data_IF_193697207711
#
_entry.id   IF_193697207711
#
_cell.length_a   1.000
_cell.length_b   1.000
_cell.length_c   1.000
_cell.angle_alpha   90.00
_cell.angle_beta   90.00
_cell.angle_gamma   90.00
#
_symmetry.space_group_name_H-M   'P 1'
#
loop_
_entity.id
_entity.type
_entity.pdbx_description
1 polymer ?
#
# COMPACT_ATOMS: atom_id res chain seq x y z
N UNK A 1 5.65 39.17 -4.10
CA UNK A 1 6.47 40.14 -3.57
C UNK A 1 5.69 41.18 -4.51
N UNK A 2 4.72 42.38 -3.60
CA UNK A 2 3.78 43.48 -4.08
C UNK A 2 4.75 44.70 -3.61
N UNK A 3 4.40 45.03 -4.50
CA UNK A 3 4.90 46.72 -4.84
C UNK A 3 3.97 47.88 -5.25
N UNK A 4 3.58 48.98 -4.91
CA UNK A 4 3.37 50.12 -5.08
C UNK A 4 3.60 51.41 -4.93
N UNK A 5 4.09 51.89 -6.31
CA UNK A 5 5.10 53.03 -6.04
C UNK A 5 4.69 54.21 -5.87
N UNK A 6 3.31 54.80 -5.88
CA UNK A 6 1.65 55.78 -5.58
C UNK A 6 0.75 55.47 -5.42
N UNK A 7 0.18 56.61 -4.52
CA UNK A 7 -1.44 56.03 -4.15
C UNK A 7 -2.02 55.92 -5.53
N UNK A 8 -2.75 54.78 -5.39
CA UNK A 8 -3.90 54.91 -7.05
C UNK A 8 -2.90 54.39 -8.22
N UNK A 9 -1.85 53.97 -8.15
CA UNK A 9 -0.76 53.08 -8.95
C UNK A 9 -1.23 51.83 -9.11
N UNK A 10 -1.03 51.02 -9.96
CA UNK A 10 -1.72 49.46 -10.29
C UNK A 10 -0.66 48.71 -9.75
N UNK A 11 -0.82 48.20 -8.31
CA UNK A 11 -0.05 47.25 -7.95
C UNK A 11 0.83 46.45 -8.74
N UNK A 12 1.62 46.11 -8.74
CA UNK A 12 3.09 45.43 -9.22
C UNK A 12 3.31 44.27 -8.19
N UNK A 13 2.57 42.94 -9.20
CA UNK A 13 2.86 41.58 -7.94
C UNK A 13 3.80 40.96 -9.36
N UNK A 14 4.54 40.29 -8.26
CA UNK A 14 5.78 39.59 -8.88
C UNK A 14 5.08 38.04 -7.78
N UNK A 15 5.16 36.92 -8.22
CA UNK A 15 5.25 35.70 -8.02
C UNK A 15 6.78 34.91 -7.34
N UNK A 16 6.64 34.94 -5.91
CA UNK A 16 8.28 34.34 -5.17
C UNK A 16 7.48 32.79 -5.42
N UNK A 17 8.69 31.80 -5.97
CA UNK A 17 8.35 30.96 -6.27
C UNK A 17 9.26 30.10 -5.18
N UNK A 18 8.06 29.64 -4.16
CA UNK A 18 7.89 28.78 -3.24
C UNK A 18 8.50 27.27 -3.71
N UNK A 19 9.04 26.60 -2.48
CA UNK A 19 9.27 25.25 -2.74
C UNK A 19 8.14 24.47 -3.56
N UNK A 20 8.39 23.87 -4.27
CA UNK A 20 7.27 23.10 -5.58
C UNK A 20 6.62 21.55 -5.12
N UNK A 21 6.17 21.11 -3.86
CA UNK A 21 5.31 19.83 -3.77
C UNK A 21 4.41 19.29 -5.11
N UNK A 22 4.29 18.27 -5.56
CA UNK A 22 3.78 17.82 -6.75
C UNK A 22 2.88 16.47 -5.84
N UNK A 23 1.31 16.76 -5.37
CA UNK A 23 0.22 15.59 -5.04
C UNK A 23 0.12 14.46 -6.47
N UNK A 24 0.32 13.32 -5.98
CA UNK A 24 -0.24 12.01 -7.10
C UNK A 24 -0.81 11.63 -5.72
N UNK A 25 -2.50 11.22 -6.69
CA UNK A 25 -3.56 10.16 -5.68
C UNK A 25 -3.46 9.17 -6.98
N UNK A 26 -2.70 7.92 -6.61
CA UNK A 26 -3.20 6.54 -7.61
C UNK A 26 -3.57 5.51 -6.99
N UNK A 27 -4.25 5.02 -8.14
CA UNK A 27 -5.92 4.16 -7.47
C UNK A 27 -5.37 2.89 -8.59
N UNK A 28 -5.17 1.91 -7.82
CA UNK A 28 -5.19 0.77 -8.88
C UNK A 28 -5.62 -0.55 -8.60
N UNK A 29 -6.03 -1.66 -9.26
CA UNK A 29 -7.04 -2.20 -9.28
C UNK A 29 -6.21 -3.37 -9.41
N UNK A 30 -6.03 -4.65 -8.46
CA UNK A 30 -5.19 -5.75 -8.49
C UNK A 30 -6.10 -6.73 -9.11
N UNK A 31 -5.77 -7.66 -9.91
CA UNK A 31 -6.36 -9.03 -10.03
C UNK A 31 -5.02 -10.03 -9.73
N UNK A 32 -6.18 -10.91 -9.35
CA UNK A 32 -4.79 -12.80 -9.58
C UNK A 32 -3.95 -13.00 -10.77
N UNK A 33 -2.73 -13.67 -10.63
CA UNK A 33 -2.14 -13.95 -11.25
C UNK A 33 -1.32 -13.14 -11.86
N UNK A 34 -1.02 -11.34 -11.43
CA UNK A 34 0.13 -10.71 -12.26
C UNK A 34 0.56 -10.08 -10.95
N UNK A 35 1.73 -10.00 -11.28
CA UNK A 35 2.76 -9.33 -10.03
C UNK A 35 2.63 -7.97 -9.72
N UNK A 36 2.34 -7.59 -8.48
CA UNK A 36 1.32 -6.45 -7.94
C UNK A 36 2.71 -5.20 -8.00
N UNK A 37 4.12 -6.19 -7.44
CA UNK A 37 5.10 -5.15 -7.53
C UNK A 37 5.42 -4.96 -8.49
N UNK A 38 5.36 -4.97 -9.74
CA UNK A 38 5.84 -4.82 -11.21
C UNK A 38 4.52 -3.72 -11.31
N UNK A 39 3.30 -3.97 -11.23
CA UNK A 39 2.00 -2.42 -11.27
C UNK A 39 2.74 -1.52 -10.44
N UNK A 40 3.00 -1.74 -9.69
CA UNK A 40 3.12 -0.27 -8.41
C UNK A 40 4.40 -0.12 -9.07
N UNK A 41 4.88 -0.51 -9.43
CA UNK A 41 6.64 0.53 -9.94
C UNK A 41 6.08 1.50 -11.32
N UNK A 42 5.42 0.51 -11.70
CA UNK A 42 5.14 1.18 -13.46
C UNK A 42 4.30 2.35 -12.89
N UNK A 43 3.51 2.31 -11.91
CA UNK A 43 2.24 3.50 -11.75
C UNK A 43 3.15 4.75 -10.91
N UNK A 44 4.01 4.43 -10.08
CA UNK A 44 4.83 5.27 -9.44
C UNK A 44 5.01 6.79 -10.23
N UNK A 45 5.40 7.59 -9.86
CA UNK A 45 6.24 8.90 -10.79
C UNK A 45 7.70 8.46 -10.81
N UNK A 46 8.30 8.45 -12.29
CA UNK A 46 9.74 7.95 -12.48
C UNK A 46 10.84 9.44 -11.94
N UNK A 47 9.83 10.36 -12.20
CA UNK A 47 11.22 11.72 -11.71
C UNK A 47 10.35 12.54 -10.69
N UNK A 48 11.08 12.99 -9.91
CA UNK A 48 10.90 14.28 -9.21
C UNK A 48 10.57 13.78 -8.11
N UNK A 49 10.65 12.39 -7.39
CA UNK A 49 10.26 11.69 -6.21
C UNK A 49 10.76 12.33 -4.37
N UNK A 50 11.70 13.14 -4.77
CA UNK A 50 12.62 13.95 -3.57
C UNK A 50 11.21 15.21 -3.26
N UNK A 51 10.46 15.54 -4.61
CA UNK A 51 9.20 16.46 -4.28
C UNK A 51 7.84 16.05 -4.35
N UNK A 52 7.31 14.73 -4.54
CA UNK A 52 6.66 13.97 -4.59
C UNK A 52 5.65 13.66 -3.69
N UNK A 53 4.61 14.19 -3.16
CA UNK A 53 3.66 13.66 -1.51
C UNK A 53 2.92 12.51 -2.82
N UNK A 54 2.89 11.11 -2.43
CA UNK A 54 2.49 10.18 -3.22
C UNK A 54 0.99 9.41 -2.24
N UNK A 55 0.10 9.75 -2.40
CA UNK A 55 -0.72 8.04 -1.82
C UNK A 55 -0.95 7.06 -2.93
N UNK A 56 -1.19 5.80 -2.16
CA UNK A 56 -1.15 4.98 -3.12
C UNK A 56 -2.30 4.40 -2.80
N UNK A 57 -3.47 3.72 -3.81
CA UNK A 57 -4.59 3.05 -3.18
C UNK A 57 -4.67 1.96 -4.08
N UNK A 58 -4.75 1.00 -3.23
CA UNK A 58 -4.61 -0.62 -4.19
C UNK A 58 -6.38 -1.36 -4.07
N UNK A 59 -6.90 -1.84 -4.60
CA UNK A 59 -8.55 -2.43 -4.87
C UNK A 59 -8.29 -3.90 -5.33
N UNK A 60 -9.15 -4.67 -5.04
CA UNK A 60 -9.04 -6.19 -5.83
C UNK A 60 -8.91 -7.27 -4.65
N UNK A 61 -7.97 -8.39 -5.27
CA UNK A 61 -7.49 -9.49 -4.84
C UNK A 61 -6.49 -10.07 -5.35
N UNK A 62 -5.87 -10.47 -4.16
CA UNK A 62 -4.08 -11.06 -4.47
C UNK A 62 -4.34 -12.42 -3.72
N UNK A 63 -2.84 -12.91 -4.14
CA UNK A 63 -2.73 -14.35 -3.28
C UNK A 63 -2.10 -13.58 -2.24
N UNK A 64 -1.44 -14.50 -1.13
CA UNK A 64 -1.05 -14.04 0.19
C UNK A 64 0.37 -13.78 -0.16
N UNK A 65 1.33 -14.58 -0.86
CA UNK A 65 2.43 -14.02 -1.12
C UNK A 65 2.73 -12.69 -1.48
N UNK A 66 1.53 -12.37 -3.07
CA UNK A 66 1.56 -11.17 -3.87
C UNK A 66 1.36 -9.74 -2.42
N UNK A 67 0.05 -10.40 -1.96
CA UNK A 67 -0.29 -9.44 -0.74
C UNK A 67 1.39 -8.86 0.05
N UNK A 68 1.85 -9.86 0.31
CA UNK A 68 3.23 -9.55 1.09
C UNK A 68 4.06 -8.99 0.54
N UNK A 69 4.28 -9.39 -0.47
CA UNK A 69 5.34 -8.72 -1.71
C UNK A 69 5.18 -7.14 -1.71
N UNK A 70 4.12 -6.97 -2.02
CA UNK A 70 3.57 -5.72 -2.08
C UNK A 70 3.74 -4.70 -1.04
N UNK A 71 3.37 -5.08 -0.09
CA UNK A 71 3.60 -4.35 1.41
C UNK A 71 4.63 -4.27 1.66
N UNK A 72 5.75 -5.29 1.65
CA UNK A 72 6.99 -4.85 1.85
C UNK A 72 8.00 -4.05 0.64
N UNK A 73 7.22 -3.67 -0.79
CA UNK A 73 7.53 -3.15 -1.74
C UNK A 73 7.01 -1.83 -0.99
N UNK A 74 5.65 -1.20 -0.80
CA UNK A 74 5.42 -0.08 -0.34
C UNK A 74 6.18 0.61 1.00
N UNK A 75 6.44 -0.41 2.08
CA UNK A 75 7.59 -0.02 3.05
C UNK A 75 8.98 0.31 2.37
N UNK A 76 9.54 -0.37 1.54
CA UNK A 76 10.90 0.29 1.12
C UNK A 76 11.02 1.87 0.38
N UNK A 77 9.41 1.87 0.06
CA UNK A 77 9.33 3.39 -1.08
C UNK A 77 8.82 4.64 -0.08
N UNK A 78 9.29 4.10 1.07
CA UNK A 78 8.97 5.33 2.18
C UNK A 78 9.99 6.59 2.42
N UNK A 79 11.28 5.98 2.28
CA UNK A 79 12.33 7.12 1.85
C UNK A 79 12.36 7.11 0.67
N UNK A 80 11.87 6.89 -0.46
CA UNK A 80 12.19 7.78 -1.73
C UNK A 80 11.21 8.51 -2.00
N UNK A 81 10.19 9.09 -1.51
CA UNK A 81 9.35 10.22 -1.80
C UNK A 81 9.67 11.44 -0.68
N UNK A 82 8.59 12.77 -0.38
CA UNK A 82 8.95 13.20 0.13
C UNK A 82 7.86 12.92 1.29
N UNK A 83 6.91 12.21 0.50
CA UNK A 83 6.12 11.45 1.61
C UNK A 83 5.22 10.32 0.47
N UNK A 84 5.22 9.18 1.11
CA UNK A 84 4.36 8.04 0.85
C UNK A 84 3.60 7.54 1.50
N UNK A 85 2.48 7.14 1.25
CA UNK A 85 1.33 6.51 2.03
C UNK A 85 0.65 5.62 1.32
N UNK A 86 0.55 4.40 1.43
CA UNK A 86 0.01 2.88 0.73
C UNK A 86 -1.24 2.58 1.38
N UNK A 87 -2.44 2.74 1.17
CA UNK A 87 -3.78 2.22 1.71
C UNK A 87 -4.01 0.73 0.58
N UNK A 88 -3.61 -0.53 1.18
CA UNK A 88 -3.97 -1.80 0.71
C UNK A 88 -5.47 -2.45 1.90
N UNK A 89 -6.33 -1.48 2.33
CA UNK A 89 -7.15 -2.27 3.01
C UNK A 89 -8.34 -2.90 2.28
N UNK A 90 -8.21 -2.51 0.99
CA UNK A 90 -9.52 -2.86 -0.03
C UNK A 90 -8.93 -4.04 -0.88
N UNK A 91 -7.65 -4.26 -0.40
CA UNK A 91 -6.99 -5.63 -1.48
C UNK A 91 -7.44 -6.82 -0.42
N UNK A 92 -8.29 -7.38 -1.09
CA UNK A 92 -8.59 -8.95 -0.26
C UNK A 92 -7.60 -9.94 -0.68
N UNK A 93 -7.56 -11.17 0.16
CA UNK A 93 -6.67 -12.39 -0.13
C UNK A 93 -7.54 -13.30 -0.95
N UNK A 94 -6.66 -13.74 -2.16
CA UNK A 94 -7.51 -14.75 -2.79
C UNK A 94 -7.73 -15.67 -1.71
N UNK A 95 -8.32 -16.84 -1.99
CA UNK A 95 -9.02 -17.50 -0.95
C UNK A 95 -8.42 -19.46 -1.71
N UNK A 96 -7.13 -19.51 -1.36
CA UNK A 96 -6.14 -20.24 -1.86
C UNK A 96 -5.55 -21.21 -0.57
N UNK A 97 -5.67 -22.54 -0.21
CA UNK A 97 -5.11 -22.93 0.94
C UNK A 97 -3.79 -23.44 0.77
N UNK A 98 -3.53 -23.70 -0.52
CA UNK A 98 -2.26 -24.18 -0.56
C UNK A 98 -0.72 -22.74 -0.58
N UNK A 99 -1.57 -21.79 -0.36
CA UNK A 99 -0.49 -20.56 0.24
C UNK A 99 -0.19 -20.66 1.94
N UNK A 100 -1.06 -21.35 2.49
CA UNK A 100 -0.82 -21.93 4.06
C UNK A 100 0.54 -22.30 4.35
N UNK A 101 0.54 -23.46 3.31
CA UNK A 101 1.92 -23.71 3.39
C UNK A 101 3.05 -23.10 3.60
N UNK A 102 2.89 -21.85 2.69
CA UNK A 102 4.56 -20.91 3.08
C UNK A 102 3.95 -20.42 4.06
N UNK A 103 3.29 -20.82 5.27
CA UNK A 103 3.75 -20.27 6.39
C UNK A 103 3.91 -21.55 7.23
N UNK A 104 3.57 -22.68 7.08
CA UNK A 104 3.95 -23.88 7.86
C UNK A 104 2.98 -25.06 7.26
N UNK A 105 3.88 -26.33 7.10
CA UNK A 105 3.39 -27.22 6.30
C UNK A 105 2.09 -27.86 7.53
N UNK A 106 2.56 -28.12 8.65
CA UNK A 106 2.15 -28.51 9.54
C UNK A 106 1.83 -28.34 11.14
N UNK A 107 1.22 -28.46 12.42
CA UNK A 107 1.62 -28.44 13.43
C UNK A 107 0.41 -27.06 13.59
N UNK A 108 1.31 -26.39 15.21
CA UNK A 108 0.15 -25.42 16.21
C UNK A 108 -0.10 -24.51 15.13
N UNK A 109 1.71 -24.03 14.35
CA UNK A 109 1.47 -22.53 13.52
C UNK A 109 0.09 -22.82 12.60
N UNK A 110 0.35 -24.12 11.67
CA UNK A 110 -0.30 -24.22 10.29
C UNK A 110 -2.10 -24.04 11.05
N UNK A 111 -2.44 -24.55 12.00
CA UNK A 111 -3.71 -24.66 12.84
C UNK A 111 -4.31 -22.79 12.82
N UNK A 112 -3.41 -21.97 13.37
CA UNK A 112 -3.64 -20.79 13.67
C UNK A 112 -3.59 -20.04 12.45
N UNK A 113 -2.49 -19.90 11.35
CA UNK A 113 -2.66 -19.83 10.13
C UNK A 113 -4.56 -20.16 9.35
N UNK A 114 -4.56 -20.93 10.24
CA UNK A 114 -6.22 -21.76 9.16
C UNK A 114 -7.14 -21.10 9.50
N UNK A 115 -7.32 -20.98 10.52
CA UNK A 115 -8.13 -20.08 12.14
C UNK A 115 -8.38 -18.60 11.64
N UNK A 116 -7.19 -17.95 11.25
CA UNK A 116 -7.25 -16.53 11.16
C UNK A 116 -7.40 -16.64 9.54
N UNK A 117 -7.40 -17.32 8.46
CA UNK A 117 -7.76 -17.94 7.22
C UNK A 117 -9.38 -17.85 6.97
N UNK A 118 -10.01 -18.34 7.89
CA UNK A 118 -11.35 -18.46 7.89
C UNK A 118 -11.87 -17.45 8.29
N UNK A 119 -11.56 -16.67 9.39
CA UNK A 119 -12.05 -15.41 9.74
C UNK A 119 -11.64 -14.36 8.32
N UNK A 120 -10.94 -14.11 7.96
CA UNK A 120 -10.98 -13.31 6.29
C UNK A 120 -11.87 -12.98 5.79
N UNK A 121 -12.76 -14.16 6.06
CA UNK A 121 -14.58 -14.16 5.04
C UNK A 121 -15.57 -13.29 5.97
N UNK A 122 -15.89 -12.36 5.43
CA UNK A 122 -16.95 -11.25 5.94
C UNK A 122 -18.41 -12.45 6.06
N UNK A 123 -18.72 -13.83 5.65
CA UNK A 123 -19.50 -14.76 6.13
C UNK A 123 -19.96 -14.83 7.59
N UNK A 124 -20.76 -14.46 8.47
CA UNK A 124 -21.32 -14.19 9.49
C UNK A 124 -20.05 -13.60 10.43
N UNK A 125 -19.28 -12.42 10.09
CA UNK A 125 -18.80 -11.71 10.54
C UNK A 125 -19.04 -10.30 9.95
N UNK A 126 -18.35 -9.22 10.67
CA UNK A 126 -18.12 -7.78 10.14
C UNK A 126 -16.96 -7.32 9.46
N UNK A 127 -16.96 -6.51 8.46
CA UNK A 127 -16.01 -6.93 7.72
C UNK A 127 -14.80 -6.12 8.12
N UNK A 128 -15.42 -5.26 9.58
CA UNK A 128 -13.98 -4.63 10.38
C UNK A 128 -12.75 -6.19 10.86
N UNK A 129 -13.81 -7.01 11.29
CA UNK A 129 -12.92 -8.79 11.74
C UNK A 129 -12.44 -8.92 10.28
N UNK A 130 -13.22 -8.90 9.05
CA UNK A 130 -12.36 -9.59 8.42
C UNK A 130 -11.24 -9.10 7.62
N UNK A 131 -11.18 -7.71 7.89
CA UNK A 131 -10.14 -6.90 7.78
C UNK A 131 -8.79 -6.75 8.44
N UNK A 132 -9.71 -7.11 10.19
CA UNK A 132 -8.41 -7.13 10.66
C UNK A 132 -7.57 -8.93 10.64
N UNK A 133 -8.53 -9.48 10.27
CA UNK A 133 -8.06 -11.32 10.28
C UNK A 133 -7.02 -11.34 9.07
N UNK A 134 -7.46 -10.49 7.96
CA UNK A 134 -6.75 -10.25 6.65
C UNK A 134 -4.84 -9.77 7.24
N UNK A 135 -5.01 -8.76 7.52
CA UNK A 135 -3.98 -7.71 8.41
C UNK A 135 -2.99 -8.84 9.62
N UNK A 136 -3.79 -9.75 10.21
CA UNK A 136 -2.87 -10.57 11.34
C UNK A 136 -2.64 -11.82 10.07
N UNK A 137 -3.13 -11.81 9.33
CA UNK A 137 -2.25 -13.39 8.53
C UNK A 137 -1.20 -12.76 7.48
N UNK A 138 -1.35 -11.94 6.81
CA UNK A 138 -0.39 -11.11 5.86
C UNK A 138 1.18 -10.87 7.13
N UNK A 139 1.00 -10.39 8.64
CA UNK A 139 2.04 -10.03 9.27
C UNK A 139 2.57 -11.75 9.76
N UNK A 140 1.48 -12.53 10.06
CA UNK A 140 2.43 -13.90 10.65
C UNK A 140 2.83 -14.33 9.17
N UNK A 141 2.57 -14.39 8.11
CA UNK A 141 3.27 -14.95 6.58
C UNK A 141 4.54 -14.02 6.74
N UNK A 142 4.97 -12.71 6.93
CA UNK A 142 5.84 -12.03 6.68
C UNK A 142 7.01 -12.74 7.43
N UNK A 143 6.10 -12.96 9.13
CA UNK A 143 7.22 -13.22 10.01
C UNK A 143 7.81 -14.80 10.01
N UNK A 144 6.50 -15.46 9.78
CA UNK A 144 7.37 -16.52 8.48
C UNK A 144 8.22 -16.70 7.68
N UNK A 145 8.40 -16.23 6.84
CA UNK A 145 9.30 -16.04 5.85
C UNK A 145 10.51 -14.92 6.68
N UNK A 146 10.82 -14.11 7.35
CA UNK A 146 11.97 -14.02 8.44
C UNK A 146 12.73 -14.83 9.10
N UNK A 147 11.82 -15.81 9.79
CA UNK A 147 12.50 -17.03 10.39
C UNK A 147 13.08 -18.19 10.03
N UNK A 148 12.56 -18.51 8.22
CA UNK A 148 12.87 -19.32 7.67
C UNK A 148 13.97 -19.21 6.44
N UNK A 149 15.19 -17.93 7.23
CA UNK A 149 16.37 -17.44 6.59
C UNK A 149 17.44 -18.06 7.68
#
# INVERSE_FOLDING_TARGET
MVDIDMHGDTPRVEQVPLGKYTWHRIEVEFFSGIDPVTILEEALPKTGRDFALVRFIGTGRLGLSDLAALRAACEKLEDEFHFFEANLVKVGIEQNVDDLNLIAEAGALRVAAESIFEATSIEGRTEEDARIAQMALSHLFFLAQETAT
#
